data_IF_346252508038
#
_entry.id   IF_346252508038
#
_cell.length_a   1.000
_cell.length_b   1.000
_cell.length_c   1.000
_cell.angle_alpha   90.00
_cell.angle_beta   90.00
_cell.angle_gamma   90.00
#
_symmetry.space_group_name_H-M   'P 1'
#
loop_
_entity.id
_entity.type
_entity.pdbx_description
1 polymer ?
#
# COMPACT_ATOMS: atom_id res chain seq x y z
N UNK A 1 -19.10 -37.92 -48.79
CA UNK A 1 -17.74 -37.26 -49.21
C UNK A 1 -18.03 -35.97 -49.31
N UNK A 2 -17.45 -34.43 -48.23
CA UNK A 2 -15.98 -35.10 -47.82
C UNK A 2 -15.37 -34.15 -46.54
N UNK A 3 -14.95 -34.92 -45.66
CA UNK A 3 -14.63 -34.35 -44.67
C UNK A 3 -12.82 -33.17 -44.93
N UNK A 4 -13.27 -32.04 -44.56
CA UNK A 4 -12.10 -31.29 -44.83
C UNK A 4 -11.73 -30.82 -42.86
N UNK A 5 -10.43 -31.85 -42.64
CA UNK A 5 -9.81 -31.40 -41.49
C UNK A 5 -8.84 -30.15 -41.42
N UNK A 6 -9.56 -29.26 -40.63
CA UNK A 6 -8.71 -27.77 -40.62
C UNK A 6 -7.85 -28.22 -39.69
N UNK A 7 -6.18 -28.79 -40.48
CA UNK A 7 -4.87 -29.05 -39.35
C UNK A 7 -5.24 -27.56 -38.74
N UNK A 8 -4.67 -27.52 -37.34
CA UNK A 8 -4.08 -26.27 -36.45
C UNK A 8 -2.81 -26.31 -36.86
N UNK A 9 -2.16 -25.24 -37.68
CA UNK A 9 -1.02 -25.11 -37.43
C UNK A 9 -0.29 -24.45 -36.72
N UNK A 10 0.61 -25.54 -35.73
CA UNK A 10 1.20 -24.11 -34.48
C UNK A 10 2.42 -23.82 -35.07
N UNK A 11 2.74 -22.46 -34.61
CA UNK A 11 3.70 -21.48 -35.03
C UNK A 11 4.60 -22.05 -34.96
N UNK A 12 5.97 -22.59 -35.87
CA UNK A 12 7.31 -22.89 -35.63
C UNK A 12 7.91 -21.92 -34.84
N UNK A 13 8.76 -22.38 -33.62
CA UNK A 13 9.61 -21.81 -32.57
C UNK A 13 11.27 -22.11 -33.90
N UNK A 14 12.04 -20.76 -33.71
CA UNK A 14 13.49 -20.65 -34.34
C UNK A 14 14.21 -22.25 -33.43
N UNK A 15 14.29 -22.93 -34.08
CA UNK A 15 15.56 -23.86 -33.92
C UNK A 15 17.06 -22.87 -33.48
N UNK A 16 17.44 -23.00 -32.30
CA UNK A 16 18.65 -22.33 -32.44
C UNK A 16 19.74 -23.39 -32.74
N UNK A 17 20.46 -23.01 -33.68
CA UNK A 17 21.59 -23.88 -34.28
C UNK A 17 22.69 -23.89 -33.48
N UNK A 18 23.70 -25.04 -33.30
CA UNK A 18 24.84 -25.29 -32.78
C UNK A 18 25.91 -24.70 -33.27
N UNK A 19 26.30 -23.56 -33.69
CA UNK A 19 27.78 -23.87 -34.15
C UNK A 19 28.98 -22.66 -33.39
N UNK A 20 29.60 -24.15 -32.41
CA UNK A 20 31.05 -23.03 -32.18
C UNK A 20 31.62 -21.93 -32.37
N UNK A 21 31.76 -20.95 -31.35
CA UNK A 21 33.37 -20.24 -31.61
C UNK A 21 34.09 -20.03 -30.50
N UNK A 22 35.36 -20.31 -29.66
CA UNK A 22 36.00 -20.34 -28.86
C UNK A 22 36.39 -18.55 -29.36
N UNK A 23 35.34 -17.74 -28.22
CA UNK A 23 36.22 -16.07 -28.24
C UNK A 23 36.56 -16.59 -26.66
N UNK A 24 37.99 -16.19 -26.55
CA UNK A 24 38.68 -16.05 -25.26
C UNK A 24 37.89 -14.98 -24.40
N UNK A 25 37.21 -14.53 -23.26
CA UNK A 25 36.92 -13.60 -22.64
C UNK A 25 38.03 -13.15 -22.14
N UNK A 26 38.60 -12.61 -22.75
CA UNK A 26 39.88 -11.45 -21.72
C UNK A 26 38.74 -10.78 -21.24
N UNK A 27 39.02 -10.87 -19.78
CA UNK A 27 38.78 -9.86 -18.64
C UNK A 27 39.48 -8.09 -18.98
N UNK A 28 39.26 -7.24 -19.10
CA UNK A 28 39.62 -5.97 -19.08
C UNK A 28 39.70 -6.11 -17.83
N UNK A 29 40.52 -5.91 -16.85
CA UNK A 29 40.74 -5.32 -15.38
C UNK A 29 40.71 -3.96 -15.89
N UNK A 30 39.69 -3.46 -15.83
CA UNK A 30 39.19 -2.00 -15.77
C UNK A 30 40.54 -1.22 -14.96
N UNK A 31 41.84 -0.76 -15.14
CA UNK A 31 42.67 0.20 -14.02
C UNK A 31 42.17 1.61 -13.78
N UNK A 32 42.10 1.56 -12.91
CA UNK A 32 41.55 2.92 -11.95
C UNK A 32 42.29 4.11 -11.81
N UNK A 33 43.62 3.86 -12.38
CA UNK A 33 45.16 4.62 -11.93
C UNK A 33 44.50 6.18 -12.45
N UNK A 34 43.70 6.74 -12.69
CA UNK A 34 43.53 8.36 -13.79
C UNK A 34 42.40 8.30 -13.27
N UNK A 35 41.83 8.39 -11.85
CA UNK A 35 40.41 9.24 -11.50
C UNK A 35 41.29 10.65 -10.36
N UNK A 36 40.92 11.74 -10.91
CA UNK A 36 41.34 13.05 -10.02
C UNK A 36 40.65 12.71 -8.88
N UNK A 37 41.63 12.61 -7.80
CA UNK A 37 41.16 12.25 -6.33
C UNK A 37 40.25 13.69 -6.15
N UNK A 38 38.80 14.08 -6.14
CA UNK A 38 37.84 14.77 -5.96
C UNK A 38 37.80 15.51 -4.45
N UNK A 39 38.69 16.04 -4.09
CA UNK A 39 38.51 16.69 -2.52
C UNK A 39 36.87 16.61 -2.43
N UNK A 40 36.74 15.84 -2.23
CA UNK A 40 34.68 16.06 -1.36
C UNK A 40 35.12 16.95 -0.36
N UNK A 41 34.92 17.98 -0.29
CA UNK A 41 35.01 19.09 0.42
C UNK A 41 33.49 18.83 1.72
N UNK A 42 34.04 18.34 2.60
CA UNK A 42 33.37 17.59 3.91
C UNK A 42 32.55 18.97 4.60
N UNK A 43 31.57 20.01 3.92
CA UNK A 43 31.42 20.76 4.53
C UNK A 43 30.95 20.26 5.82
N UNK A 44 31.00 21.17 7.17
CA UNK A 44 30.77 20.42 8.36
C UNK A 44 29.26 20.72 8.50
N UNK A 45 28.31 20.28 8.00
CA UNK A 45 27.43 20.46 8.24
C UNK A 45 27.00 19.38 9.39
N UNK A 46 27.36 19.09 10.20
CA UNK A 46 27.49 18.34 11.74
C UNK A 46 26.76 19.12 12.76
N UNK A 47 26.53 20.34 12.89
CA UNK A 47 25.96 21.27 13.59
C UNK A 47 24.56 21.89 13.82
N UNK A 48 23.99 22.02 12.16
CA UNK A 48 22.71 22.48 12.19
C UNK A 48 21.32 21.57 12.22
N UNK A 49 21.59 20.45 12.30
CA UNK A 49 20.10 18.95 12.07
C UNK A 49 19.54 18.71 13.48
N UNK A 50 20.51 19.35 14.55
CA UNK A 50 19.66 18.85 16.31
C UNK A 50 18.96 19.88 16.74
N UNK A 51 18.82 20.78 16.09
CA UNK A 51 17.41 21.68 16.47
C UNK A 51 16.13 21.79 16.19
N UNK A 52 16.38 21.14 14.34
CA UNK A 52 15.33 20.98 13.86
C UNK A 52 14.69 19.60 13.85
N UNK A 53 15.51 19.20 14.33
CA UNK A 53 14.16 17.98 14.74
C UNK A 53 13.39 17.62 15.81
N UNK A 54 13.77 18.75 16.85
CA UNK A 54 13.01 18.79 17.99
C UNK A 54 11.71 19.76 17.94
N UNK A 55 11.84 20.92 17.18
CA UNK A 55 10.88 21.41 16.68
C UNK A 55 9.68 21.30 15.74
N UNK A 56 10.55 20.35 14.61
CA UNK A 56 9.53 19.69 13.77
C UNK A 56 8.71 17.99 14.36
N UNK A 57 9.50 17.45 15.51
CA UNK A 57 8.78 16.05 16.64
C UNK A 57 7.57 17.03 17.53
N UNK A 58 8.40 18.32 18.01
CA UNK A 58 7.19 19.17 18.79
C UNK A 58 6.10 19.67 17.76
N UNK A 59 6.10 19.98 16.89
CA UNK A 59 5.23 20.58 15.56
C UNK A 59 4.19 19.24 15.14
N UNK A 60 4.82 17.71 15.02
CA UNK A 60 4.22 16.58 14.60
C UNK A 60 3.02 16.09 15.58
N UNK A 61 4.07 16.40 17.21
CA UNK A 61 3.52 15.77 18.40
C UNK A 61 2.27 16.90 18.63
N UNK A 62 2.54 18.33 18.26
CA UNK A 62 1.53 19.59 18.50
C UNK A 62 0.39 19.11 17.43
N UNK A 63 0.39 18.67 16.27
CA UNK A 63 -0.25 17.84 15.33
C UNK A 63 -1.22 16.85 15.40
N UNK A 64 -0.51 15.77 16.22
CA UNK A 64 -0.96 14.38 16.10
C UNK A 64 -0.97 13.97 17.83
N UNK A 65 -0.64 14.89 18.75
CA UNK A 65 -0.07 14.57 20.37
C UNK A 65 -1.11 15.18 21.35
N UNK A 66 -1.18 14.16 22.19
CA UNK A 66 -2.30 14.51 23.25
C UNK A 66 -2.25 15.54 24.42
N UNK A 67 -1.45 16.89 24.04
CA UNK A 67 -0.83 17.85 25.21
C UNK A 67 -1.89 19.20 24.59
N UNK A 68 -2.13 19.02 23.18
CA UNK A 68 -3.51 20.25 23.00
C UNK A 68 -4.70 19.84 23.28
N UNK A 69 -5.31 20.07 23.97
CA UNK A 69 -6.94 20.17 24.90
C UNK A 69 -7.86 19.69 23.07
N UNK A 70 -8.79 19.23 23.51
CA UNK A 70 -9.50 17.78 22.80
C UNK A 70 -9.89 19.43 21.26
N UNK A 71 -9.20 18.94 20.56
CA UNK A 71 -9.07 20.05 18.92
C UNK A 71 -10.83 19.30 18.52
N UNK A 72 -11.26 19.71 18.05
CA UNK A 72 -12.61 19.92 17.77
C UNK A 72 -12.17 19.26 16.19
N UNK A 73 -11.61 17.55 15.98
CA UNK A 73 -11.34 16.99 15.21
C UNK A 73 -12.34 17.09 13.55
N UNK A 74 -11.80 17.48 12.35
CA UNK A 74 -12.44 17.92 11.36
C UNK A 74 -13.16 16.64 10.74
N UNK A 75 -14.74 16.75 10.21
CA UNK A 75 -15.14 15.73 9.81
C UNK A 75 -14.46 14.25 9.20
N UNK A 76 -13.85 15.10 8.60
CA UNK A 76 -12.66 14.22 7.63
C UNK A 76 -11.48 13.16 8.16
N UNK A 77 -11.38 13.85 9.56
CA UNK A 77 -10.25 13.09 10.27
C UNK A 77 -11.52 12.23 11.37
N UNK A 78 -12.22 12.50 11.64
CA UNK A 78 -13.14 11.35 12.03
C UNK A 78 -13.47 10.42 11.52
N UNK A 79 -14.21 10.27 10.05
CA UNK A 79 -14.00 9.37 9.39
C UNK A 79 -12.75 8.54 9.14
N UNK A 80 -11.61 9.34 9.15
CA UNK A 80 -10.43 8.48 8.90
C UNK A 80 -10.05 7.87 9.62
N UNK A 81 -10.64 8.47 11.32
CA UNK A 81 -10.22 7.77 12.16
C UNK A 81 -11.08 5.97 12.57
N UNK A 82 -12.35 6.13 12.20
CA UNK A 82 -12.97 4.86 12.04
C UNK A 82 -12.79 4.19 11.14
N UNK A 83 -12.08 4.77 10.03
CA UNK A 83 -11.76 3.96 9.03
C UNK A 83 -10.21 3.39 9.23
N UNK A 84 -9.56 3.87 9.96
CA UNK A 84 -8.28 3.43 10.59
C UNK A 84 -8.45 2.74 11.10
N UNK A 85 -9.22 2.39 12.29
CA UNK A 85 -9.40 1.08 13.32
C UNK A 85 -9.61 0.07 12.60
N UNK A 86 -10.73 -0.46 11.36
CA UNK A 86 -10.78 -1.49 10.30
C UNK A 86 -9.38 -1.88 10.12
N UNK A 87 -8.33 -1.41 9.57
CA UNK A 87 -7.20 -1.50 9.47
C UNK A 87 -6.46 -2.15 10.52
N UNK A 88 -6.99 -1.95 11.75
CA UNK A 88 -5.82 -2.42 12.97
C UNK A 88 -5.89 -3.63 12.74
N UNK A 89 -4.54 -4.39 13.06
CA UNK A 89 -4.84 -5.65 13.00
C UNK A 89 -3.91 -6.69 13.94
N UNK A 90 -3.20 -5.33 14.70
CA UNK A 90 -2.21 -5.98 16.03
C UNK A 90 -3.16 -4.84 17.15
N UNK A 91 -2.90 -6.01 18.00
CA UNK A 91 -3.68 -5.47 19.28
C UNK A 91 -2.24 -5.00 20.82
N UNK A 92 -2.67 -4.23 21.21
CA UNK A 92 -1.85 -2.65 21.46
C UNK A 92 -1.38 -3.87 23.10
N UNK A 93 -0.29 -3.88 23.28
CA UNK A 93 0.33 -4.65 24.64
C UNK A 93 0.77 -4.04 25.32
N UNK A 94 1.48 -3.87 26.46
CA UNK A 94 1.88 -2.77 27.75
C UNK A 94 3.24 -3.19 27.52
N UNK A 95 3.75 -2.57 26.37
CA UNK A 95 5.49 -3.38 25.81
C UNK A 95 6.17 -3.14 27.14
N UNK A 96 6.02 -1.87 28.35
CA UNK A 96 7.05 -1.84 29.27
C UNK A 96 6.87 -3.22 30.37
N UNK A 97 5.54 -3.71 30.56
CA UNK A 97 5.09 -4.86 31.10
C UNK A 97 5.89 -6.37 30.98
N UNK A 98 5.39 -6.69 29.47
CA UNK A 98 5.55 -7.72 28.67
C UNK A 98 7.32 -7.58 28.39
N UNK A 99 7.57 -6.67 28.01
CA UNK A 99 9.00 -6.70 27.57
C UNK A 99 10.11 -6.33 28.86
N UNK A 100 10.99 -7.37 29.38
CA UNK A 100 11.96 -6.48 30.23
C UNK A 100 13.40 -5.95 29.44
N UNK A 101 13.80 -6.34 28.50
CA UNK A 101 14.82 -5.76 27.29
C UNK A 101 13.97 -4.72 27.10
N UNK A 102 15.39 -3.77 26.77
CA UNK A 102 15.34 -2.68 26.30
C UNK A 102 15.60 -2.47 24.42
N UNK A 103 15.95 -3.58 23.91
CA UNK A 103 16.00 -4.02 22.98
C UNK A 103 14.94 -4.74 22.35
N UNK A 104 14.40 -5.05 23.04
CA UNK A 104 12.78 -5.73 22.43
C UNK A 104 11.98 -4.49 22.22
N UNK A 105 11.53 -3.71 23.11
CA UNK A 105 11.08 -2.50 24.12
C UNK A 105 11.24 -1.73 22.58
N UNK A 106 12.22 -1.52 21.77
CA UNK A 106 12.22 -0.59 20.79
C UNK A 106 12.17 -1.22 19.65
N UNK A 107 12.25 -2.62 19.50
CA UNK A 107 12.13 -3.44 18.28
C UNK A 107 10.64 -3.49 18.30
N UNK A 108 9.77 -3.63 19.26
CA UNK A 108 8.41 -3.72 19.65
C UNK A 108 7.64 -2.53 18.57
N UNK A 109 8.25 -1.55 19.73
CA UNK A 109 7.48 -0.09 19.56
C UNK A 109 7.69 0.20 18.02
N UNK A 110 8.71 0.28 17.02
CA UNK A 110 9.33 0.32 15.99
C UNK A 110 8.25 -0.32 14.62
N UNK A 111 7.96 -1.86 15.19
CA UNK A 111 6.80 -2.85 14.35
C UNK A 111 5.48 -2.20 14.66
N UNK A 112 4.94 -1.49 16.13
CA UNK A 112 3.88 -0.89 16.13
C UNK A 112 3.51 0.17 15.12
N UNK A 113 4.69 1.26 15.40
CA UNK A 113 4.43 2.56 14.55
C UNK A 113 4.44 2.06 12.61
N UNK A 114 5.31 0.79 12.69
CA UNK A 114 5.02 0.70 10.84
C UNK A 114 3.66 0.36 11.06
N UNK A 115 2.99 -0.68 11.70
CA UNK A 115 1.50 -1.09 11.45
C UNK A 115 0.91 -0.13 12.07
N UNK A 116 0.90 0.97 12.80
CA UNK A 116 0.01 2.21 12.35
C UNK A 116 0.32 3.04 11.54
N UNK A 117 1.35 3.41 10.60
CA UNK A 117 1.31 3.54 9.41
C UNK A 117 0.91 2.86 8.25
N UNK A 118 0.83 1.72 8.47
CA UNK A 118 0.67 0.71 7.88
C UNK A 118 -0.82 1.09 7.46
N UNK A 119 -1.86 0.52 8.61
CA UNK A 119 -3.36 1.16 8.89
C UNK A 119 -3.66 2.40 8.12
N UNK A 120 -3.04 3.65 8.59
CA UNK A 120 -3.33 5.06 7.83
C UNK A 120 -3.16 4.71 6.77
N UNK A 121 -2.17 4.28 5.90
CA UNK A 121 -2.14 4.28 4.53
C UNK A 121 -3.43 4.01 3.55
N UNK A 122 -3.74 2.41 4.04
CA UNK A 122 -5.01 1.31 3.73
C UNK A 122 -5.92 2.42 3.68
N UNK A 123 -6.46 2.89 5.25
CA UNK A 123 -7.75 3.68 5.53
C UNK A 123 -7.27 5.03 4.37
N UNK A 124 -6.98 5.64 3.98
CA UNK A 124 -6.34 6.87 3.15
C UNK A 124 -6.46 5.95 1.30
N UNK A 125 -5.83 4.93 1.00
CA UNK A 125 -6.11 4.21 0.30
C UNK A 125 -7.48 3.72 -0.31
N UNK A 126 -8.40 3.80 0.65
CA UNK A 126 -10.19 3.51 0.56
C UNK A 126 -10.35 4.88 -0.22
N UNK A 127 -10.05 5.97 -0.31
CA UNK A 127 -10.47 7.32 -1.04
C UNK A 127 -10.33 6.83 -2.90
N UNK A 128 -9.66 5.73 -3.12
CA UNK A 128 -9.20 5.63 -4.57
C UNK A 128 -10.21 4.46 -4.62
N UNK A 129 -11.33 3.63 -3.96
CA UNK A 129 -12.39 3.24 -4.25
C UNK A 129 -13.12 3.22 -5.50
N UNK A 130 -13.49 3.07 -6.71
CA UNK A 130 -14.27 3.61 -7.34
C UNK A 130 -15.62 2.97 -7.68
N UNK A 131 -15.47 2.10 -7.28
CA UNK A 131 -16.83 1.03 -7.16
C UNK A 131 -17.68 1.73 -5.54
N UNK A 132 -19.11 1.82 -5.15
CA UNK A 132 -19.77 1.83 -4.14
C UNK A 132 -20.25 0.44 -3.83
N UNK A 133 -20.66 0.39 -2.50
CA UNK A 133 -21.77 -0.81 -2.15
C UNK A 133 -23.05 -0.48 -2.39
N UNK A 134 -23.47 -1.54 -3.33
CA UNK A 134 -25.01 -1.87 -3.68
C UNK A 134 -25.80 -1.84 -2.72
N UNK A 135 -26.59 -1.07 -2.21
CA UNK A 135 -28.09 -1.06 -1.22
C UNK A 135 -29.42 -1.13 -1.64
N UNK A 136 -30.18 -1.58 -1.14
CA UNK A 136 -31.43 -1.58 -1.34
C UNK A 136 -32.59 -1.11 -0.29
N UNK A 137 -32.82 0.31 -0.41
CA UNK A 137 -33.31 1.15 1.02
C UNK A 137 -35.11 1.11 0.02
N UNK A 138 -35.98 0.98 1.10
CA UNK A 138 -37.50 0.96 0.89
C UNK A 138 -38.05 2.20 1.26
N UNK A 139 -38.96 2.79 0.15
CA UNK A 139 -39.10 4.01 0.47
C UNK A 139 -41.21 3.89 0.78
N UNK A 140 -40.90 4.95 2.08
CA UNK A 140 -42.35 5.20 2.83
C UNK A 140 -42.89 3.91 3.15
N UNK A 141 -43.88 3.43 3.09
CA UNK A 141 -44.43 2.65 3.44
C UNK A 141 -44.30 1.21 2.69
N UNK A 142 -43.54 1.15 1.89
CA UNK A 142 -42.65 0.01 1.12
C UNK A 142 -41.61 -1.09 2.66
N UNK A 143 -41.75 -2.35 1.91
CA UNK A 143 -40.50 -3.29 2.89
C UNK A 143 -39.91 -4.07 2.04
N UNK A 144 -38.77 -3.60 1.95
CA UNK A 144 -37.47 -4.49 1.28
C UNK A 144 -37.50 -6.10 1.04
N UNK A 145 -38.16 -6.87 2.00
CA UNK A 145 -38.64 -8.20 1.39
C UNK A 145 -39.58 -8.34 0.79
N UNK A 146 -40.64 -7.34 0.19
CA UNK A 146 -41.37 -7.66 -0.80
C UNK A 146 -41.50 -7.07 -2.23
N UNK A 147 -40.00 -6.62 -2.33
CA UNK A 147 -39.59 -6.63 -4.03
C UNK A 147 -39.18 -7.82 -4.43
N UNK A 148 -39.85 -7.50 -5.89
CA UNK A 148 -39.32 -8.99 -6.67
C UNK A 148 -38.12 -9.47 -7.12
N UNK A 149 -37.64 -10.65 -8.06
CA UNK A 149 -36.43 -10.30 -8.20
C UNK A 149 -36.43 -9.76 -10.08
N UNK A 150 -37.61 -9.69 -10.58
CA UNK A 150 -38.17 -9.09 -11.39
C UNK A 150 -37.94 -7.68 -11.54
N UNK A 151 -38.49 -7.19 -10.64
CA UNK A 151 -38.26 -5.65 -10.40
C UNK A 151 -37.08 -5.16 -10.05
N UNK A 152 -36.34 -5.74 -9.21
CA UNK A 152 -34.99 -5.49 -9.26
C UNK A 152 -34.42 -5.62 -10.68
N UNK A 153 -33.96 -6.65 -11.36
CA UNK A 153 -33.81 -6.67 -12.70
C UNK A 153 -33.48 -5.77 -13.47
N UNK A 154 -35.14 -5.31 -13.39
CA UNK A 154 -35.89 -4.21 -14.68
C UNK A 154 -35.19 -2.83 -14.18
N UNK A 155 -34.83 -2.68 -12.80
CA UNK A 155 -33.93 -1.81 -12.45
C UNK A 155 -32.59 -1.57 -12.12
N UNK A 156 -31.93 -2.66 -12.45
CA UNK A 156 -30.29 -3.00 -12.41
C UNK A 156 -29.60 -2.44 -13.72
N UNK A 157 -28.52 -2.24 -13.82
CA UNK A 157 -28.01 -2.19 -15.42
C UNK A 157 -28.07 -3.51 -16.11
N UNK A 158 -27.80 -3.65 -17.03
CA UNK A 158 -27.81 -5.20 -18.08
C UNK A 158 -27.13 -6.34 -17.73
N UNK A 159 -25.80 -5.62 -17.41
CA UNK A 159 -24.92 -6.45 -16.70
C UNK A 159 -24.90 -7.10 -15.51
N UNK A 160 -25.76 -6.56 -14.23
CA UNK A 160 -26.26 -6.66 -13.38
C UNK A 160 -27.17 -7.97 -13.42
N UNK A 161 -28.39 -7.27 -14.16
CA UNK A 161 -29.51 -7.73 -14.73
C UNK A 161 -29.47 -9.38 -15.35
N UNK A 162 -28.00 -9.68 -15.96
CA UNK A 162 -28.37 -11.21 -16.73
C UNK A 162 -27.92 -11.77 -15.41
N UNK A 163 -27.35 -11.25 -14.71
CA UNK A 163 -26.55 -12.10 -13.32
C UNK A 163 -27.37 -12.45 -12.28
N UNK A 164 -28.83 -12.17 -12.14
CA UNK A 164 -29.89 -12.10 -11.07
C UNK A 164 -30.75 -13.25 -11.77
#
# INVERSE_FOLDING_TARGET
MSNSQSSSAAPEFPLFSEATNNEATETKVISFDGVKKFKIKTDDYSNKRKNNSKNKSKKEKALYGVTAGPREMNEYERRLANKIQKYQRIDQTNVAHDFKGKKHVIAYKKTEDLAAMAARKAARAEILNTEESGYLEAEGMEKTYKFKQEDIAKNSDINSAQKV
#
